data_IF_204212352788
#
_entry.id   IF_204212352788
#
_cell.length_a   1.000
_cell.length_b   1.000
_cell.length_c   1.000
_cell.angle_alpha   90.00
_cell.angle_beta   90.00
_cell.angle_gamma   90.00
#
_symmetry.space_group_name_H-M   'P 1'
#
loop_
_entity.id
_entity.type
_entity.pdbx_description
1 polymer ?
#
# COMPACT_ATOMS: atom_id res chain seq x y z
N UNK A 1 -10.85 3.69 -14.33
CA UNK A 1 -11.86 2.12 -13.68
C UNK A 1 -11.71 2.80 -11.76
N UNK A 2 -13.04 2.55 -11.05
CA UNK A 2 -12.72 2.32 -9.63
C UNK A 2 -12.22 1.19 -9.26
N UNK A 3 -10.93 0.64 -8.93
CA UNK A 3 -10.88 -0.57 -8.41
C UNK A 3 -11.64 -0.93 -6.99
N UNK A 4 -12.60 -2.07 -6.40
CA UNK A 4 -12.83 -2.15 -5.49
C UNK A 4 -12.36 -2.60 -4.68
N UNK A 5 -11.20 -2.76 -4.11
CA UNK A 5 -10.29 -3.37 -3.28
C UNK A 5 -9.29 -2.10 -2.75
N UNK A 6 -9.56 -0.79 -3.33
CA UNK A 6 -9.09 0.96 -3.15
C UNK A 6 -9.74 1.31 -1.71
N UNK A 7 -10.82 1.17 -1.73
CA UNK A 7 -12.56 1.23 -0.54
C UNK A 7 -11.17 1.27 0.27
N UNK A 8 -10.66 0.22 0.74
CA UNK A 8 -10.20 -0.22 2.25
C UNK A 8 -8.84 0.86 2.88
N UNK A 9 -8.36 1.20 1.61
CA UNK A 9 -6.71 1.71 1.71
C UNK A 9 -7.06 3.44 1.72
N UNK A 10 -7.71 3.64 0.95
CA UNK A 10 -8.19 5.30 0.26
C UNK A 10 -9.43 5.22 1.00
N UNK A 11 -9.97 6.49 1.78
CA UNK A 11 -10.85 7.41 2.28
C UNK A 11 -11.44 8.08 1.09
N UNK A 12 -12.45 7.53 0.81
CA UNK A 12 -13.08 8.57 -1.02
C UNK A 12 -12.75 9.74 -0.56
N UNK A 13 -11.78 10.07 -1.55
CA UNK A 13 -11.27 11.57 -1.91
C UNK A 13 -10.64 11.83 -1.31
N UNK A 14 -9.30 11.68 -1.08
CA UNK A 14 -8.54 12.31 -0.07
C UNK A 14 -6.71 11.93 -1.10
N UNK A 15 -6.71 10.76 -1.78
CA UNK A 15 -5.62 10.81 -2.59
C UNK A 15 -4.32 10.37 -1.89
N UNK A 16 -4.73 10.24 -0.56
CA UNK A 16 -4.08 9.35 0.44
C UNK A 16 -4.78 7.81 0.96
N UNK A 17 -3.15 7.55 0.96
CA UNK A 17 -3.22 6.19 1.51
C UNK A 17 -3.64 6.64 3.56
N UNK A 18 -4.44 6.05 4.01
CA UNK A 18 -4.71 5.86 5.30
C UNK A 18 -4.39 4.02 5.70
N UNK A 19 -4.23 4.15 7.44
CA UNK A 19 -4.09 3.27 7.86
C UNK A 19 -5.36 2.54 8.45
N UNK A 20 -6.30 1.92 7.51
CA UNK A 20 -7.06 1.30 7.82
C UNK A 20 -6.70 -0.44 7.85
N UNK A 21 -7.18 -1.01 8.84
CA UNK A 21 -6.67 -2.51 8.84
C UNK A 21 -6.19 -3.46 7.53
N UNK A 22 -4.91 -3.98 7.24
CA UNK A 22 -5.37 -4.19 5.93
C UNK A 22 -5.49 -6.18 6.33
N UNK A 23 -5.82 -6.89 5.57
CA UNK A 23 -6.15 -8.31 5.60
C UNK A 23 -4.77 -8.77 5.51
N UNK A 24 -4.69 -9.90 6.67
CA UNK A 24 -3.39 -10.09 7.08
C UNK A 24 -3.41 -11.26 6.22
N UNK A 25 -4.27 -12.18 5.45
CA UNK A 25 -4.41 -12.79 4.36
C UNK A 25 -3.97 -12.13 2.69
N UNK A 26 -3.73 -10.89 2.48
CA UNK A 26 -3.44 -10.35 1.48
C UNK A 26 -1.86 -10.73 0.72
N UNK A 27 -2.26 -11.04 -0.33
CA UNK A 27 -0.73 -11.81 -0.52
C UNK A 27 0.04 -10.58 -1.65
N UNK A 28 -1.21 -10.17 -2.57
CA UNK A 28 -0.59 -9.24 -3.32
C UNK A 28 -1.41 -8.05 -3.57
N UNK A 29 -1.05 -6.48 -3.79
CA UNK A 29 -1.57 -5.66 -3.72
C UNK A 29 -0.60 -4.55 -4.57
N UNK A 30 -1.84 -4.04 -5.78
CA UNK A 30 -1.75 -3.70 -7.06
C UNK A 30 -2.04 -1.93 -6.89
N UNK A 31 -1.27 -0.94 -6.58
CA UNK A 31 -1.90 0.47 -6.51
C UNK A 31 -1.66 1.58 -7.32
N UNK A 32 -0.40 0.79 -8.37
CA UNK A 32 -0.08 1.45 -9.12
C UNK A 32 -0.56 2.43 -10.26
N UNK A 33 -0.53 3.23 -10.91
CA UNK A 33 -1.30 4.05 -11.87
C UNK A 33 -2.23 5.15 -11.76
N UNK A 34 -2.42 4.75 -10.17
CA UNK A 34 -3.32 6.25 -9.93
C UNK A 34 -3.01 7.30 -8.59
N UNK A 35 -3.21 8.76 -8.91
CA UNK A 35 -3.39 9.46 -8.14
C UNK A 35 -2.53 9.54 -6.82
N UNK A 36 -2.26 8.72 -6.51
CA UNK A 36 -2.17 8.81 -4.72
C UNK A 36 -1.07 9.86 -3.85
N UNK A 37 -1.02 9.94 -3.38
CA UNK A 37 -0.04 10.70 -2.72
C UNK A 37 0.13 10.82 -1.18
N UNK A 38 1.23 11.74 -0.88
CA UNK A 38 1.74 11.74 0.41
C UNK A 38 2.84 10.19 0.90
N UNK A 39 2.98 10.25 1.73
CA UNK A 39 4.15 9.22 2.62
C UNK A 39 3.01 7.74 2.86
N UNK A 40 3.68 6.59 2.23
CA UNK A 40 3.79 5.25 2.57
C UNK A 40 3.51 4.51 3.77
N UNK A 41 2.06 4.49 4.17
CA UNK A 41 1.82 3.99 5.52
C UNK A 41 2.52 2.89 6.33
N UNK A 42 2.85 3.40 7.55
CA UNK A 42 3.39 2.04 7.85
C UNK A 42 2.54 1.05 7.82
N UNK A 43 1.29 0.68 8.04
CA UNK A 43 0.66 -0.21 8.21
C UNK A 43 0.47 -1.65 7.19
N UNK A 44 1.44 -1.06 6.04
CA UNK A 44 1.84 -2.42 5.27
C UNK A 44 2.48 -3.44 5.89
N UNK A 45 2.81 -3.22 7.36
CA UNK A 45 3.80 -4.23 8.05
C UNK A 45 2.34 -5.39 9.13
N UNK A 46 1.10 -5.05 8.79
CA UNK A 46 0.30 -6.03 9.06
C UNK A 46 -0.51 -7.00 8.28
N UNK A 47 0.21 -6.88 7.28
CA UNK A 47 0.03 -7.74 5.81
C UNK A 47 0.62 -8.89 6.18
N UNK A 48 1.24 -9.69 6.88
CA UNK A 48 1.69 -10.25 7.40
C UNK A 48 2.16 -11.61 6.15
N UNK A 49 1.37 -11.92 4.74
CA UNK A 49 1.37 -12.88 3.54
C UNK A 49 1.82 -11.69 2.66
N UNK A 50 2.02 -10.57 2.55
CA UNK A 50 2.12 -9.84 1.57
C UNK A 50 3.25 -10.07 0.60
N UNK A 51 3.49 -10.58 -0.73
CA UNK A 51 4.48 -10.84 -1.53
C UNK A 51 4.63 -9.77 -2.14
N UNK A 52 3.84 -9.51 -2.61
CA UNK A 52 3.76 -8.07 -3.82
C UNK A 52 3.19 -7.13 -3.78
N UNK A 53 3.78 -5.48 -3.82
CA UNK A 53 3.39 -3.89 -3.39
C UNK A 53 4.06 -3.51 -4.15
N UNK A 54 2.68 -3.38 -5.28
CA UNK A 54 2.89 -1.98 -6.46
C UNK A 54 1.99 -0.29 -5.76
N UNK A 55 3.18 0.14 -6.25
CA UNK A 55 2.65 1.58 -5.90
C UNK A 55 3.61 2.63 -6.77
N UNK A 56 4.04 2.10 -7.76
CA UNK A 56 4.84 2.75 -8.83
C UNK A 56 3.69 3.68 -9.94
N UNK A 57 3.77 4.76 -10.59
CA UNK A 57 2.86 5.55 -11.19
C UNK A 57 2.38 6.40 -10.20
N UNK A 58 2.41 6.92 -8.93
CA UNK A 58 1.80 7.14 -8.00
C UNK A 58 2.54 8.96 -7.94
N UNK A 59 1.77 9.06 -6.99
CA UNK A 59 2.42 10.80 -6.35
C UNK A 59 3.04 10.87 -4.86
N UNK A 60 3.61 9.49 -4.36
CA UNK A 60 3.96 9.56 -3.05
C UNK A 60 5.32 9.80 -2.84
N UNK A 61 5.15 10.38 -1.89
CA UNK A 61 6.52 11.40 -1.07
C UNK A 61 6.88 11.28 0.30
N UNK A 62 8.11 11.48 0.48
CA UNK A 62 8.94 10.95 2.04
C UNK A 62 9.15 10.05 1.91
N UNK A 63 9.78 9.35 3.21
CA UNK A 63 10.44 8.22 3.09
C UNK A 63 9.61 6.83 3.14
N UNK A 64 10.36 5.69 2.96
CA UNK A 64 10.39 4.54 2.84
C UNK A 64 10.04 4.22 4.54
N UNK A 65 8.91 3.27 4.67
CA UNK A 65 8.74 2.85 6.38
C UNK A 65 9.48 1.77 6.38
N UNK A 66 10.55 1.50 7.85
CA UNK A 66 11.08 1.11 8.20
C UNK A 66 10.33 -0.51 8.49
N UNK A 67 9.12 -0.19 8.45
CA UNK A 67 7.93 -0.91 8.96
C UNK A 67 7.77 -1.66 7.66
N UNK A 68 8.04 -1.50 6.85
CA UNK A 68 8.34 -2.41 5.35
C UNK A 68 8.94 -4.03 6.05
N UNK A 69 10.26 -3.63 6.65
CA UNK A 69 11.22 -4.70 6.54
C UNK A 69 10.35 -5.44 7.86
N UNK A 70 9.52 -5.39 8.62
CA UNK A 70 8.58 -6.73 8.98
C UNK A 70 7.84 -7.26 8.34
N UNK A 71 7.66 -7.17 6.81
CA UNK A 71 6.46 -8.50 5.89
C UNK A 71 7.68 -9.30 5.39
N UNK A 72 8.07 -9.86 6.34
CA UNK A 72 9.29 -10.91 5.92
C UNK A 72 8.80 -11.42 4.25
N UNK A 73 7.59 -12.09 4.11
CA UNK A 73 7.42 -12.57 3.11
C UNK A 73 7.26 -11.69 1.27
N UNK A 74 7.90 -10.29 1.58
CA UNK A 74 7.82 -8.85 0.83
C UNK A 74 8.76 -9.64 0.00
N UNK A 75 8.36 -10.23 -1.50
CA UNK A 75 9.41 -10.23 -2.70
C UNK A 75 9.70 -9.28 -3.60
N UNK A 76 8.54 -8.29 -3.31
CA UNK A 76 8.29 -7.14 -4.72
C UNK A 76 7.95 -5.93 -4.23
N UNK A 77 8.79 -4.94 -4.43
CA UNK A 77 8.22 -3.66 -3.63
C UNK A 77 8.87 -2.95 -5.36
N UNK A 78 7.33 -2.06 -5.63
CA UNK A 78 7.60 -1.51 -6.64
C UNK A 78 6.95 -0.12 -6.36
N UNK A 79 7.89 1.12 -6.70
CA UNK A 79 7.54 2.69 -6.28
C UNK A 79 7.49 3.68 -7.32
#
# INVERSE_FOLDING_TARGET
MRIPWIYHLVPSNTGKLQCMSLDSNLELLFLWGNYLSGNIPNCFSNASKLKKLYLNQNSFSGLIPNTLGNVSFLEVLSL
#
